data_IF_664660282152
#
_entry.id   IF_664660282152
#
_cell.length_a   1.000
_cell.length_b   1.000
_cell.length_c   1.000
_cell.angle_alpha   90.00
_cell.angle_beta   90.00
_cell.angle_gamma   90.00
#
_symmetry.space_group_name_H-M   'P 1'
#
loop_
_entity.id
_entity.type
_entity.pdbx_description
1 polymer ?
#
# COMPACT_ATOMS: atom_id res chain seq x y z
N UNK A 1 -18.84 6.59 0.20
CA UNK A 1 -19.06 6.38 1.47
C UNK A 1 -20.02 6.80 2.21
N UNK A 2 -20.80 7.99 2.35
CA UNK A 2 -22.09 8.34 2.84
C UNK A 2 -22.92 7.84 2.18
N UNK A 3 -23.49 7.69 0.84
CA UNK A 3 -24.93 7.19 0.34
C UNK A 3 -24.74 5.75 0.67
N UNK A 4 -23.52 5.16 1.32
CA UNK A 4 -23.56 3.56 1.69
C UNK A 4 -23.50 3.44 3.27
N UNK A 5 -23.70 4.55 4.25
CA UNK A 5 -23.64 4.62 5.42
C UNK A 5 -22.45 4.21 6.10
N UNK A 6 -21.39 4.04 5.72
CA UNK A 6 -20.17 4.03 5.74
C UNK A 6 -19.33 4.64 6.47
N UNK A 7 -18.90 4.85 7.85
CA UNK A 7 -18.14 5.53 8.69
C UNK A 7 -16.47 5.49 8.16
N UNK A 8 -16.30 4.10 8.10
CA UNK A 8 -14.59 4.00 8.12
C UNK A 8 -14.68 3.10 6.70
N UNK A 9 -13.13 3.04 5.99
CA UNK A 9 -12.93 2.61 5.06
C UNK A 9 -11.42 2.22 5.16
N UNK A 10 -11.22 0.88 4.44
CA UNK A 10 -9.72 0.26 4.42
C UNK A 10 -9.22 0.69 2.83
N UNK A 11 -8.32 1.25 2.83
CA UNK A 11 -7.80 1.88 1.73
C UNK A 11 -5.91 0.74 1.21
N UNK A 12 -6.30 0.11 0.37
CA UNK A 12 -5.32 -0.84 0.02
C UNK A 12 -4.76 -0.28 -0.98
N UNK A 13 -3.19 -0.29 -0.89
CA UNK A 13 -2.35 0.12 -1.83
C UNK A 13 -2.30 -0.88 -2.68
N UNK A 14 -2.31 -0.41 -4.38
CA UNK A 14 -2.18 -1.65 -5.27
C UNK A 14 -0.69 -2.03 -5.68
N UNK A 15 0.61 -1.76 -4.29
CA UNK A 15 2.00 -1.75 -5.03
C UNK A 15 2.47 -3.00 -5.19
N UNK A 16 1.88 -4.22 -4.61
CA UNK A 16 2.01 -5.60 -4.57
C UNK A 16 2.08 -5.93 -6.79
N UNK A 17 0.83 -5.08 -7.15
CA UNK A 17 1.06 -5.31 -8.73
C UNK A 17 2.09 -4.93 -9.94
N UNK A 18 3.35 -4.23 -8.82
CA UNK A 18 4.50 -3.91 -9.78
C UNK A 18 5.04 -5.15 -9.16
N UNK A 19 4.97 -5.77 -8.69
CA UNK A 19 5.56 -7.24 -8.29
C UNK A 19 5.09 -8.31 -9.23
N UNK A 20 3.65 -8.31 -9.95
CA UNK A 20 3.13 -9.39 -10.26
C UNK A 20 3.91 -10.27 -11.23
N UNK A 21 4.24 -11.91 -10.99
CA UNK A 21 5.19 -12.50 -12.28
C UNK A 21 4.31 -12.60 -13.44
N UNK A 22 3.54 -12.18 -13.53
CA UNK A 22 2.16 -12.89 -14.70
C UNK A 22 2.43 -11.31 -15.88
N UNK A 23 2.55 -10.40 -15.34
CA UNK A 23 3.14 -9.04 -16.22
C UNK A 23 4.51 -8.94 -16.82
N UNK A 24 4.75 -7.97 -17.96
CA UNK A 24 6.20 -7.97 -18.02
C UNK A 24 6.58 -6.98 -16.79
N UNK A 25 8.24 -7.27 -16.94
CA UNK A 25 8.93 -6.66 -15.28
C UNK A 25 8.79 -5.16 -15.86
N UNK A 26 8.96 -4.19 -14.55
CA UNK A 26 8.29 -3.23 -14.10
C UNK A 26 9.43 -2.68 -13.60
N UNK A 27 10.15 -1.41 -14.83
CA UNK A 27 11.68 -1.15 -14.80
C UNK A 27 11.77 -0.05 -13.26
N UNK A 28 12.69 -0.23 -12.45
CA UNK A 28 13.03 0.77 -11.46
C UNK A 28 11.51 0.01 -10.28
N UNK A 29 11.09 -1.17 -10.34
CA UNK A 29 9.91 -1.87 -9.73
C UNK A 29 9.88 -1.56 -8.14
N UNK A 30 10.82 -1.39 -7.32
CA UNK A 30 10.91 -1.06 -5.97
C UNK A 30 10.59 0.63 -5.69
N UNK A 31 10.74 1.02 -6.43
CA UNK A 31 11.10 2.16 -7.03
C UNK A 31 9.34 3.42 -6.78
N UNK A 32 8.91 2.17 -7.77
CA UNK A 32 7.01 2.52 -7.72
C UNK A 32 6.44 2.02 -7.17
N UNK A 33 7.08 0.99 -6.43
CA UNK A 33 6.11 0.43 -5.03
C UNK A 33 6.00 1.66 -3.83
N UNK A 34 7.69 1.71 -3.67
CA UNK A 34 7.50 2.87 -3.03
C UNK A 34 6.70 3.96 -3.15
N UNK A 35 6.42 4.67 -4.32
CA UNK A 35 5.55 5.90 -4.57
C UNK A 35 4.30 5.58 -4.63
N UNK A 36 3.56 4.06 -4.97
CA UNK A 36 2.39 3.92 -4.24
C UNK A 36 1.98 3.69 -3.36
N UNK A 37 2.55 3.15 -2.42
CA UNK A 37 2.32 3.48 -1.00
C UNK A 37 2.25 4.70 -0.54
N UNK A 38 3.54 5.65 -0.75
CA UNK A 38 3.72 6.95 -0.54
C UNK A 38 2.36 7.16 -0.97
N UNK A 39 1.85 7.45 -1.93
CA UNK A 39 0.47 8.01 -2.51
C UNK A 39 -0.38 7.58 -1.46
N UNK A 40 -0.96 6.49 -1.52
CA UNK A 40 -2.14 5.89 -0.78
C UNK A 40 -1.70 6.39 0.76
N UNK A 41 -0.49 6.24 1.23
CA UNK A 41 -0.34 7.39 2.38
C UNK A 41 -0.91 9.14 2.56
N UNK A 42 -0.50 10.00 1.29
CA UNK A 42 -1.47 11.02 1.02
C UNK A 42 -2.48 10.95 0.99
N UNK A 43 -2.87 9.98 0.46
CA UNK A 43 -4.75 9.68 0.44
C UNK A 43 -5.35 9.91 1.62
N UNK A 44 -4.74 8.67 2.08
CA UNK A 44 -5.50 8.42 4.25
C UNK A 44 -5.32 9.66 4.64
N UNK A 45 -4.14 10.24 4.74
CA UNK A 45 -3.69 11.85 5.63
C UNK A 45 -5.02 12.69 5.36
N UNK A 46 -5.64 13.12 4.10
CA UNK A 46 -6.38 14.34 3.68
C UNK A 46 -7.90 13.50 4.59
N UNK A 47 -8.18 12.20 4.78
CA UNK A 47 -9.48 11.50 5.74
C UNK A 47 -8.78 11.02 6.86
N UNK A 48 -8.32 10.96 8.14
CA UNK A 48 -7.38 9.96 8.70
C UNK A 48 -8.89 9.91 9.88
N UNK A 49 -9.53 10.44 10.01
CA UNK A 49 -11.26 9.64 10.78
C UNK A 49 -11.93 8.50 9.72
N UNK A 50 -11.58 8.57 8.80
CA UNK A 50 -12.75 7.83 7.46
C UNK A 50 -11.93 6.91 7.04
N UNK A 51 -10.32 7.18 6.72
CA UNK A 51 -9.34 6.00 5.74
C UNK A 51 -8.73 5.38 6.80
N UNK A 52 -8.21 4.52 6.50
CA UNK A 52 -7.13 3.33 7.31
C UNK A 52 -6.44 2.89 5.87
N UNK A 53 -5.06 3.24 6.02
CA UNK A 53 -4.14 2.67 4.82
C UNK A 53 -3.71 1.62 5.25
N UNK A 54 -3.08 0.58 4.23
CA UNK A 54 -2.94 -0.66 4.02
C UNK A 54 -1.84 -0.33 3.03
N UNK A 55 -0.51 -1.11 3.96
CA UNK A 55 0.75 -1.18 2.97
C UNK A 55 0.71 -2.42 1.72
N UNK A 56 1.13 -2.19 0.45
CA UNK A 56 0.72 -3.04 -0.72
C UNK A 56 2.55 -3.43 -0.95
N UNK A 57 2.07 -4.86 -1.31
CA UNK A 57 3.80 -5.57 -1.13
C UNK A 57 3.63 -6.87 -1.61
N UNK A 58 4.45 -7.63 -2.64
CA UNK A 58 3.93 -8.75 -2.63
C UNK A 58 5.52 -9.24 -2.29
N UNK A 59 5.11 -10.12 -1.35
CA UNK A 59 5.76 -10.94 -0.46
C UNK A 59 7.37 -11.74 -0.85
N UNK A 60 7.40 -12.26 -2.37
CA UNK A 60 7.61 -12.64 -3.10
C UNK A 60 9.13 -12.25 -3.34
N UNK A 61 9.28 -10.87 -2.97
CA UNK A 61 10.33 -10.06 -3.84
C UNK A 61 11.28 -9.68 -2.46
N UNK A 62 12.58 -9.53 -3.00
CA UNK A 62 13.79 -9.66 -1.85
C UNK A 62 13.82 -8.26 -1.09
N UNK A 63 12.97 -7.18 -1.34
CA UNK A 63 13.53 -5.64 -0.66
C UNK A 63 11.30 -6.25 0.16
N UNK A 64 10.48 -7.17 0.40
CA UNK A 64 9.36 -7.00 0.78
C UNK A 64 9.55 -6.71 2.29
N UNK A 65 10.32 -7.02 3.17
CA UNK A 65 10.36 -6.91 5.00
C UNK A 65 11.07 -5.44 4.65
N UNK A 66 12.07 -5.10 3.78
CA UNK A 66 12.48 -3.86 3.93
C UNK A 66 11.45 -2.59 4.07
N UNK A 67 10.26 -3.13 2.78
CA UNK A 67 9.20 -2.00 2.22
C UNK A 67 8.11 -2.02 3.64
N UNK A 68 7.88 -3.18 4.34
CA UNK A 68 7.27 -3.52 5.56
C UNK A 68 7.95 -2.96 6.58
N UNK A 69 9.01 -2.75 6.63
CA UNK A 69 9.36 -1.72 7.78
C UNK A 69 9.28 -0.15 7.71
N UNK A 70 10.00 0.09 6.15
CA UNK A 70 9.08 1.44 5.96
C UNK A 70 8.00 1.64 5.95
N UNK A 71 7.24 1.04 5.64
CA UNK A 71 5.75 1.19 6.08
C UNK A 71 5.45 1.34 7.62
N UNK A 72 5.79 0.54 8.22
CA UNK A 72 5.61 0.49 10.06
C UNK A 72 5.87 1.67 10.47
N UNK A 73 7.15 2.75 10.04
CA UNK A 73 7.55 4.06 10.00
C UNK A 73 6.68 4.64 9.36
N UNK A 74 5.29 4.64 9.02
CA UNK A 74 4.66 5.69 8.13
C UNK A 74 3.22 5.53 9.20
N UNK A 75 2.75 6.71 10.00
CA UNK A 75 1.39 6.75 10.64
C UNK A 75 0.44 6.16 9.91
N UNK A 76 0.54 6.66 8.92
CA UNK A 76 -0.92 6.37 7.79
C UNK A 76 -0.49 4.93 7.37
N UNK A 77 0.22 3.73 7.13
CA UNK A 77 0.28 2.28 6.31
C UNK A 77 0.80 1.44 7.52
N UNK A 78 0.86 1.98 9.08
CA UNK A 78 1.45 1.13 10.17
C UNK A 78 0.07 0.14 10.57
N UNK A 79 -0.89 0.49 9.83
CA UNK A 79 -1.85 -0.66 10.70
C UNK A 79 -2.04 -2.05 9.78
N UNK A 80 -1.97 -2.33 8.89
CA UNK A 80 -1.58 -3.26 8.14
C UNK A 80 -1.42 -3.20 6.72
N UNK A 81 -0.91 -4.52 6.65
CA UNK A 81 -0.14 -4.92 5.47
C UNK A 81 -1.12 -5.85 4.03
N UNK A 82 -1.36 -5.40 2.91
CA UNK A 82 -1.95 -6.29 1.69
C UNK A 82 -0.53 -6.91 1.31
N UNK A 83 -0.69 -8.29 0.82
CA UNK A 83 0.11 -8.93 0.18
C UNK A 83 -0.51 -9.84 -1.00
N UNK A 84 -0.13 -10.21 -1.78
CA UNK A 84 -0.37 -11.03 -3.26
C UNK A 84 0.85 -11.13 -4.16
N UNK A 85 0.94 -12.72 -4.27
CA UNK A 85 1.41 -12.97 -5.52
C UNK A 85 2.99 -13.64 -4.36
#
# INVERSE_FOLDING_TARGET
MDRAGLRKAVVLSLAYQFGNPNRPPVQDEYAKVKAENDWTAEQVKQYPERLVGVCGIDPLREYAVTEIERCAGNPYLRTGIKLHF
#
